data_IF_239740474209
#
_entry.id   IF_239740474209
#
_cell.length_a   1.000
_cell.length_b   1.000
_cell.length_c   1.000
_cell.angle_alpha   90.00
_cell.angle_beta   90.00
_cell.angle_gamma   90.00
#
_symmetry.space_group_name_H-M   'P 1'
#
loop_
_entity.id
_entity.type
_entity.pdbx_description
1 polymer ?
#
# COMPACT_ATOMS: atom_id res chain seq x y z
N UNK A 1 -22.33 7.37 0.65
CA UNK A 1 -21.85 7.23 -0.42
C UNK A 1 -20.65 6.08 -0.30
N UNK A 2 -19.85 4.94 -1.56
CA UNK A 2 -19.17 3.63 -1.69
C UNK A 2 -18.71 4.04 -2.75
N UNK A 3 -17.15 3.84 -3.00
CA UNK A 3 -16.78 3.79 -3.60
C UNK A 3 -16.71 3.21 -5.48
N UNK A 4 -17.94 2.54 -5.25
CA UNK A 4 -18.20 1.84 -6.59
C UNK A 4 -19.67 2.81 -7.25
N UNK A 5 -20.29 3.65 -6.16
CA UNK A 5 -20.92 4.76 -6.76
C UNK A 5 -20.03 5.70 -7.23
N UNK A 6 -19.06 6.41 -7.10
CA UNK A 6 -18.47 7.11 -7.58
C UNK A 6 -17.62 7.06 -9.34
N UNK A 7 -17.04 5.92 -9.23
CA UNK A 7 -16.25 5.58 -10.10
C UNK A 7 -16.50 3.60 -10.47
N UNK A 8 -16.41 3.01 -11.28
CA UNK A 8 -16.46 1.65 -11.32
C UNK A 8 -15.41 0.96 -11.03
N UNK A 9 -15.60 -0.44 -10.58
CA UNK A 9 -14.42 -1.33 -10.31
C UNK A 9 -13.02 -1.36 -11.21
N UNK A 10 -14.01 -1.27 -13.23
CA UNK A 10 -12.94 -1.79 -13.86
C UNK A 10 -12.60 0.15 -14.42
N UNK A 11 -12.43 0.81 -13.53
CA UNK A 11 -12.04 2.19 -13.80
C UNK A 11 -10.93 1.91 -12.45
N UNK A 12 -11.44 1.96 -11.01
CA UNK A 12 -10.39 1.12 -10.16
C UNK A 12 -9.53 0.56 -10.63
N UNK A 13 -9.38 -0.64 -11.05
CA UNK A 13 -8.86 -1.61 -11.75
C UNK A 13 -7.93 -0.86 -12.74
N UNK A 14 -8.19 -0.22 -13.40
CA UNK A 14 -7.20 0.41 -14.46
C UNK A 14 -6.28 1.04 -13.77
N UNK A 15 -6.77 2.08 -13.13
CA UNK A 15 -5.71 2.97 -12.35
C UNK A 15 -4.71 2.05 -11.49
N UNK A 16 -5.33 0.95 -10.39
CA UNK A 16 -4.46 0.60 -9.54
C UNK A 16 -3.40 -0.34 -10.67
N UNK A 17 -3.45 -0.93 -12.10
CA UNK A 17 -2.71 -1.35 -12.74
C UNK A 17 -1.92 -0.50 -13.16
N UNK A 18 -2.31 1.24 -13.83
CA UNK A 18 -1.36 1.71 -14.12
C UNK A 18 -0.25 2.24 -13.01
N UNK A 19 -0.87 2.48 -11.96
CA UNK A 19 0.19 2.59 -10.56
C UNK A 19 1.43 1.18 -10.30
N UNK A 20 0.49 0.05 -10.47
CA UNK A 20 1.19 -0.67 -10.40
C UNK A 20 2.66 -0.90 -11.89
N UNK A 21 2.05 -0.46 -13.11
CA UNK A 21 3.34 -0.71 -13.89
C UNK A 21 4.15 0.30 -14.30
N UNK A 22 3.53 1.61 -13.71
CA UNK A 22 4.63 2.79 -13.76
C UNK A 22 5.33 2.71 -12.68
N UNK A 23 5.43 2.42 -11.07
CA UNK A 23 5.86 2.35 -9.62
C UNK A 23 6.44 1.37 -9.33
N UNK A 24 5.63 0.06 -9.81
CA UNK A 24 6.27 -1.51 -9.29
C UNK A 24 5.59 -1.74 -7.82
N UNK A 25 5.11 -1.01 -7.43
CA UNK A 25 3.87 -1.27 -5.73
C UNK A 25 2.99 -2.68 -5.97
N UNK A 26 2.85 -2.88 -5.01
CA UNK A 26 1.56 -4.03 -5.00
C UNK A 26 -0.01 -2.88 -4.07
N UNK A 27 -0.89 -2.49 -5.37
CA UNK A 27 -1.45 -1.87 -5.32
C UNK A 27 -3.42 -2.47 -4.75
N UNK A 28 -3.62 -1.59 -4.11
CA UNK A 28 -5.17 -1.42 -4.22
C UNK A 28 -5.95 -0.14 -3.84
N UNK A 29 -7.64 -0.43 -4.30
CA UNK A 29 -8.26 0.29 -3.45
C UNK A 29 -8.80 0.12 -2.51
N UNK A 30 -9.31 0.13 -1.22
CA UNK A 30 -9.74 0.29 -0.26
C UNK A 30 -10.88 0.73 0.69
N UNK A 31 -11.77 0.41 0.95
CA UNK A 31 -12.97 1.41 1.43
C UNK A 31 -12.75 1.85 3.22
N UNK A 32 -13.37 2.78 3.66
CA UNK A 32 -13.16 2.99 5.21
C UNK A 32 -12.97 1.73 5.95
N UNK A 33 -13.20 0.85 6.00
CA UNK A 33 -13.36 -0.29 6.92
C UNK A 33 -12.02 -1.37 6.28
N UNK A 34 -11.85 -1.60 5.33
CA UNK A 34 -9.91 -1.69 4.96
C UNK A 34 -10.36 -2.68 4.23
N UNK A 35 -11.75 -2.97 3.37
CA UNK A 35 -11.96 -4.07 2.65
C UNK A 35 -11.56 -3.69 1.03
N UNK A 36 -10.73 -4.49 0.74
CA UNK A 36 -10.62 -3.87 -1.01
C UNK A 36 -11.77 -3.92 -1.91
N UNK A 37 -11.56 -2.95 -2.86
CA UNK A 37 -12.72 -2.95 -3.56
C UNK A 37 -11.75 -3.61 -5.34
N UNK A 38 -10.98 -3.49 -5.23
CA UNK A 38 -10.27 -3.57 -6.38
C UNK A 38 -9.73 -5.21 -5.99
N UNK A 39 -9.55 -6.19 -7.55
CA UNK A 39 -9.07 -7.59 -7.06
C UNK A 39 -7.63 -7.61 -6.56
N UNK A 40 -7.17 -8.66 -5.93
CA UNK A 40 -5.77 -8.53 -5.86
C UNK A 40 -4.82 -8.67 -7.05
N UNK A 41 -3.64 -7.60 -6.85
CA UNK A 41 -3.08 -7.87 -7.95
C UNK A 41 -1.57 -8.40 -7.73
N UNK A 42 -0.49 -8.42 -8.64
CA UNK A 42 0.57 -9.11 -8.66
C UNK A 42 1.67 -8.30 -7.68
N UNK A 43 2.03 -9.56 -6.82
CA UNK A 43 2.86 -9.43 -5.35
C UNK A 43 4.03 -8.36 -6.51
N UNK A 44 4.77 -7.25 -5.82
CA UNK A 44 6.33 -6.58 -5.80
C UNK A 44 7.13 -7.24 -5.82
N UNK A 45 7.57 -8.01 -4.33
CA UNK A 45 8.29 -8.96 -3.83
C UNK A 45 7.33 -10.37 -3.19
N UNK A 46 8.34 -11.18 -3.16
CA UNK A 46 8.12 -12.68 -2.31
C UNK A 46 8.06 -12.84 -0.86
N UNK A 47 8.66 -11.67 0.09
CA UNK A 47 8.69 -11.33 1.03
C UNK A 47 7.08 -10.85 1.73
N UNK A 48 6.52 -9.90 1.10
CA UNK A 48 5.01 -9.52 1.87
C UNK A 48 3.92 -10.92 1.51
N UNK A 49 4.17 -11.40 0.64
CA UNK A 49 3.23 -13.09 0.33
C UNK A 49 3.12 -13.69 1.69
N UNK A 50 4.62 -14.03 2.11
CA UNK A 50 4.51 -14.83 3.34
C UNK A 50 4.32 -14.50 5.27
N UNK A 51 4.62 -12.95 4.93
CA UNK A 51 4.08 -11.96 5.58
C UNK A 51 2.58 -11.91 6.17
N UNK A 52 2.36 -11.98 4.60
CA UNK A 52 0.55 -12.08 4.78
C UNK A 52 -0.18 -13.28 5.03
N UNK A 53 0.69 -14.21 4.89
CA UNK A 53 0.17 -15.84 5.33
C UNK A 53 -0.48 -15.73 6.72
N UNK A 54 0.99 -15.13 7.13
CA UNK A 54 0.83 -15.45 8.99
C UNK A 54 0.20 -14.84 9.47
N UNK A 55 -0.63 -15.40 10.49
CA UNK A 55 -2.13 -14.16 10.52
C UNK A 55 -1.76 -13.27 12.07
N UNK A 56 -0.46 -13.62 12.58
CA UNK A 56 0.06 -12.78 13.63
C UNK A 56 0.76 -11.81 12.75
N UNK A 57 1.53 -11.80 12.07
CA UNK A 57 2.14 -10.80 10.89
C UNK A 57 1.44 -9.77 10.24
N UNK A 58 0.56 -10.41 9.51
CA UNK A 58 -0.85 -9.87 8.72
C UNK A 58 -1.23 -8.90 9.79
N UNK A 59 -1.73 -9.29 11.14
CA UNK A 59 -2.52 -8.73 12.07
C UNK A 59 -1.26 -7.46 12.80
N UNK A 60 -0.34 -7.75 12.94
CA UNK A 60 0.44 -6.50 13.95
C UNK A 60 1.46 -5.66 12.67
N UNK A 61 1.50 -5.87 11.61
CA UNK A 61 2.24 -5.65 10.47
C UNK A 61 1.15 -4.59 9.54
N UNK A 62 0.53 -5.66 8.97
CA UNK A 62 -0.06 -5.04 7.46
C UNK A 62 -1.27 -4.27 7.90
N UNK A 63 -2.27 -5.04 8.45
CA UNK A 63 -3.55 -4.49 9.25
C UNK A 63 -2.81 -3.05 10.01
N UNK A 64 -2.06 -2.97 10.93
CA UNK A 64 -1.82 -2.08 11.62
C UNK A 64 -1.34 -0.86 10.82
N UNK A 65 -0.08 -0.90 9.75
CA UNK A 65 0.02 0.03 9.06
C UNK A 65 -0.96 0.27 8.17
N UNK A 66 -1.88 -0.58 7.53
CA UNK A 66 -3.62 -0.17 6.77
C UNK A 66 -4.07 0.78 7.61
N UNK A 67 -4.62 0.69 8.71
CA UNK A 67 -5.02 1.03 9.53
C UNK A 67 -4.48 2.66 9.80
N UNK A 68 -3.50 2.84 10.68
CA UNK A 68 -2.59 4.02 11.04
C UNK A 68 -2.34 5.11 9.56
N UNK A 69 -2.32 4.24 8.56
CA UNK A 69 -1.90 5.27 7.00
C UNK A 69 -3.58 5.66 7.18
N UNK A 70 -4.85 5.05 6.87
CA UNK A 70 -6.13 5.45 6.52
C UNK A 70 -6.60 6.34 7.51
N UNK A 71 -6.64 6.43 8.51
CA UNK A 71 -6.34 6.83 9.84
C UNK A 71 -6.17 8.39 9.28
N UNK A 72 -4.68 8.70 9.66
CA UNK A 72 -3.79 9.78 8.80
C UNK A 72 -4.26 10.74 7.53
N UNK A 73 -3.85 9.99 6.85
CA UNK A 73 -5.03 10.00 5.24
C UNK A 73 -6.67 10.95 5.91
N UNK A 74 -7.26 10.43 6.21
CA UNK A 74 -8.30 10.45 6.40
C UNK A 74 -8.47 12.06 7.16
N UNK A 75 -7.54 12.40 8.50
CA UNK A 75 -7.81 12.78 9.38
C UNK A 75 -6.91 14.36 8.67
N UNK A 76 -6.16 13.72 7.76
CA UNK A 76 -4.73 15.44 7.12
C UNK A 76 -5.95 15.34 5.89
N UNK A 77 -6.88 15.15 5.17
CA UNK A 77 -7.02 15.40 3.73
C UNK A 77 -5.94 15.02 3.36
N UNK A 78 -4.31 14.64 2.88
CA UNK A 78 -3.24 14.54 2.36
C UNK A 78 -3.19 13.16 2.62
N UNK A 79 -2.32 13.08 1.32
CA UNK A 79 -1.30 11.63 1.15
C UNK A 79 -0.29 11.40 2.00
N UNK A 80 -0.15 9.72 2.54
CA UNK A 80 1.11 9.32 3.38
C UNK A 80 1.57 8.61 2.70
N UNK A 81 2.92 9.13 2.67
CA UNK A 81 4.15 7.89 2.11
C UNK A 81 5.39 8.14 3.18
N UNK A 82 5.31 7.08 3.99
CA UNK A 82 6.39 6.42 5.06
C UNK A 82 6.38 4.67 4.91
N UNK A 83 6.86 4.09 5.53
CA UNK A 83 7.55 2.97 6.03
C UNK A 83 5.83 2.15 6.59
N UNK A 84 5.73 0.72 5.84
CA UNK A 84 5.45 -0.37 7.34
C UNK A 84 6.70 -0.28 8.42
N UNK A 85 5.78 -1.51 9.55
CA UNK A 85 6.24 -1.88 10.51
C UNK A 85 7.46 -2.85 9.87
N UNK A 86 7.17 -3.62 8.26
CA UNK A 86 8.36 -4.50 8.35
C UNK A 86 9.51 -3.48 7.26
N UNK A 87 9.40 -2.53 7.11
CA UNK A 87 10.50 -1.00 6.36
C UNK A 87 10.59 -1.03 5.10
N UNK A 88 9.30 -1.24 4.73
CA UNK A 88 8.85 -1.29 3.43
C UNK A 88 8.10 -0.07 3.31
N UNK A 89 8.11 0.78 2.03
CA UNK A 89 7.36 1.60 1.83
C UNK A 89 5.92 1.52 1.50
N UNK A 90 5.27 2.37 2.05
CA UNK A 90 3.50 2.42 1.88
C UNK A 90 3.03 3.94 1.50
N UNK A 91 2.23 3.92 0.63
CA UNK A 91 1.32 4.76 0.12
C UNK A 91 0.03 4.89 0.28
N UNK A 92 -0.60 6.09 0.91
CA UNK A 92 -1.99 6.14 0.95
C UNK A 92 -2.04 7.65 0.72
N UNK A 93 -3.80 7.39 -0.04
CA UNK A 93 -4.07 8.74 -0.96
C UNK A 93 -5.73 8.56 -0.42
N UNK A 94 -5.91 10.03 0.34
CA UNK A 94 -7.28 9.25 0.37
C UNK A 94 -8.28 9.83 -0.49
N UNK A 95 -9.11 9.18 -0.47
CA UNK A 95 -10.15 9.15 -1.44
C UNK A 95 -11.07 9.92 -0.73
N UNK A 96 -11.83 11.22 -1.66
CA UNK A 96 -12.96 12.28 -0.87
C UNK A 96 -14.24 12.07 -1.97
N UNK A 97 -15.30 12.45 -1.88
CA UNK A 97 -16.47 13.29 -2.72
C UNK A 97 -16.77 14.37 -1.60
N UNK A 98 -16.84 15.26 -2.08
CA UNK A 98 -17.05 16.51 -1.41
C UNK A 98 -15.95 16.21 -0.19
N UNK A 99 -16.75 16.59 1.14
CA UNK A 99 -16.44 16.50 2.40
C UNK A 99 -16.57 14.94 2.97
N UNK A 100 -17.07 13.44 2.18
CA UNK A 100 -17.08 12.42 2.35
C UNK A 100 -15.81 11.41 2.11
N UNK A 101 -15.26 10.95 2.95
CA UNK A 101 -14.59 9.79 2.81
C UNK A 101 -14.96 9.30 2.64
N UNK A 102 -14.13 8.05 1.78
CA UNK A 102 -14.42 7.02 0.71
C UNK A 102 -13.97 6.19 1.12
N UNK A 103 -12.57 6.35 1.37
CA UNK A 103 -11.21 5.17 1.34
C UNK A 103 -9.83 6.11 0.94
N UNK A 104 -9.01 4.45 0.76
CA UNK A 104 -7.49 5.12 0.27
C UNK A 104 -7.31 4.39 -0.91
N UNK A 105 -6.44 4.74 -1.71
CA UNK A 105 -5.96 4.16 -3.06
C UNK A 105 -4.12 4.18 -2.60
N UNK A 106 -3.73 3.06 -3.04
CA UNK A 106 -2.16 3.60 -2.64
C UNK A 106 -1.53 1.91 -3.11
N UNK A 107 0.22 1.84 -2.45
CA UNK A 107 0.73 0.66 -2.46
C UNK A 107 1.69 0.67 -1.38
N UNK A 108 2.34 -0.91 -1.67
CA UNK A 108 3.45 -0.50 -0.47
C UNK A 108 4.47 -1.88 -1.56
N UNK A 109 5.53 -2.15 -0.44
CA UNK A 109 6.48 -3.16 -1.15
C UNK A 109 7.57 -2.68 -1.86
N UNK A 110 8.09 -1.66 -1.66
CA UNK A 110 9.50 -1.49 -2.16
C UNK A 110 9.77 -1.41 -0.92
N UNK A 111 11.40 -0.80 -1.00
CA UNK A 111 12.24 -0.61 0.12
C UNK A 111 12.75 1.08 -0.17
N UNK A 112 13.01 2.13 0.85
CA UNK A 112 13.50 3.11 -0.13
C UNK A 112 15.12 2.55 -0.09
N UNK A 113 15.53 3.90 -0.71
CA UNK A 113 17.15 3.67 -1.07
C UNK A 113 17.93 3.85 0.19
N UNK A 114 17.54 4.78 1.34
CA UNK A 114 18.19 4.24 2.13
C UNK A 114 17.76 3.21 3.60
N UNK A 115 16.73 2.46 3.21
CA UNK A 115 15.96 2.01 4.39
C UNK A 115 16.18 0.25 4.26
N UNK A 116 16.04 -0.15 5.73
CA UNK A 116 16.26 -1.70 5.94
C UNK A 116 14.63 -2.31 6.11
N UNK A 117 14.64 -3.77 5.57
CA UNK A 117 13.78 -4.86 6.11
C UNK A 117 14.21 -4.58 7.59
N UNK A 118 12.74 -4.42 8.83
CA UNK A 118 12.84 -4.23 10.13
C UNK A 118 12.88 -6.39 10.22
N UNK A 119 14.17 -7.36 9.54
CA UNK A 119 14.19 -8.79 9.70
C UNK A 119 14.18 -9.38 10.59
N UNK A 120 14.67 -8.93 11.64
CA UNK A 120 14.19 -9.32 13.32
C UNK A 120 12.54 -9.85 13.37
N UNK A 121 12.10 -8.22 13.10
CA UNK A 121 10.46 -8.46 13.52
C UNK A 121 9.44 -9.06 12.67
N UNK A 122 10.06 -9.52 11.68
CA UNK A 122 9.48 -9.98 10.23
C UNK A 122 9.59 -11.74 10.91
N UNK A 123 10.92 -12.03 11.57
CA UNK A 123 11.19 -13.38 12.11
C UNK A 123 10.47 -14.01 13.31
N UNK A 124 9.97 -12.87 14.46
CA UNK A 124 9.39 -13.35 15.34
C UNK A 124 8.02 -13.15 14.90
N UNK A 125 6.99 -12.47 13.98
CA UNK A 125 5.78 -12.51 13.59
C UNK A 125 5.46 -13.71 12.71
N UNK A 126 6.52 -14.41 11.97
CA UNK A 126 6.68 -15.00 10.90
C UNK A 126 6.93 -16.77 11.21
N UNK A 127 7.92 -16.65 12.07
CA UNK A 127 8.50 -17.79 12.60
C UNK A 127 9.19 -18.23 11.11
N UNK A 128 9.80 -17.81 10.24
CA UNK A 128 10.52 -17.80 9.09
C UNK A 128 12.31 -17.49 9.51
N UNK A 129 12.90 -18.75 9.35
CA UNK A 129 14.25 -19.03 9.14
C UNK A 129 15.34 -17.71 8.82
N UNK A 130 16.20 -17.24 9.60
CA UNK A 130 16.87 -16.18 9.17
C UNK A 130 17.48 -16.25 7.33
N UNK A 131 18.36 -17.36 7.13
CA UNK A 131 18.70 -17.71 5.65
C UNK A 131 16.84 -17.30 4.47
N UNK A 132 16.06 -17.76 5.52
CA UNK A 132 15.44 -17.93 4.32
C UNK A 132 14.66 -16.10 3.97
N UNK A 133 14.55 -15.42 5.03
CA UNK A 133 14.14 -14.23 5.18
C UNK A 133 14.94 -13.22 4.11
N UNK A 134 16.82 -13.70 4.29
CA UNK A 134 17.59 -13.00 3.39
C UNK A 134 16.93 -13.06 1.79
N UNK A 135 16.89 -14.37 1.57
CA UNK A 135 16.53 -14.63 0.34
C UNK A 135 15.27 -14.08 -0.24
N UNK A 136 14.21 -13.90 0.52
CA UNK A 136 13.28 -13.12 0.39
C UNK A 136 13.22 -12.05 0.00
N UNK A 137 13.78 -10.85 0.94
CA UNK A 137 14.17 -9.77 0.86
C UNK A 137 14.64 -9.10 -0.67
N UNK A 138 15.92 -10.35 -0.68
CA UNK A 138 16.68 -10.33 -2.26
C UNK A 138 15.85 -9.53 -3.25
N UNK A 139 14.47 -10.34 -3.43
CA UNK A 139 13.61 -10.11 -4.00
C UNK A 139 12.69 -8.61 -4.16
N UNK A 140 13.15 -7.79 -3.12
CA UNK A 140 12.31 -6.09 -2.91
C UNK A 140 13.32 -5.00 -3.85
N UNK A 141 12.17 -4.55 -4.21
CA UNK A 141 13.19 -3.49 -5.08
C UNK A 141 12.93 -2.16 -4.24
N UNK A 142 14.20 -1.11 -4.65
CA UNK A 142 14.69 0.06 -4.35
C UNK A 142 13.70 0.59 -4.71
N UNK A 143 13.27 2.35 -3.94
CA UNK A 143 12.47 3.00 -4.60
C UNK A 143 13.04 4.71 -4.15
N UNK A 144 13.35 5.74 -4.46
CA UNK A 144 13.55 6.96 -3.58
C UNK A 144 12.39 7.28 -3.20
N UNK A 145 12.42 8.23 -2.20
CA UNK A 145 11.45 8.70 -1.25
C UNK A 145 11.20 10.08 -2.66
N UNK A 146 11.46 10.95 -3.19
CA UNK A 146 10.94 11.17 -4.11
C UNK A 146 9.89 10.57 -5.32
N UNK A 147 10.22 8.96 -5.54
CA UNK A 147 10.01 8.61 -6.33
C UNK A 147 8.18 8.19 -5.56
N UNK A 148 8.59 7.78 -4.71
CA UNK A 148 7.30 7.31 -3.59
C UNK A 148 6.42 8.57 -3.56
N UNK A 149 6.78 9.75 -3.41
CA UNK A 149 5.94 10.93 -3.28
C UNK A 149 5.62 11.87 -4.83
N UNK A 150 6.07 11.00 -5.80
CA UNK A 150 5.31 11.06 -7.33
C UNK A 150 4.35 10.56 -7.23
N UNK A 151 4.61 9.28 -6.99
CA UNK A 151 3.41 8.32 -6.85
C UNK A 151 2.24 8.80 -6.36
N UNK A 152 2.46 9.39 -4.72
CA UNK A 152 1.14 10.10 -4.54
C UNK A 152 0.57 11.33 -5.31
N UNK A 153 1.51 11.91 -5.55
CA UNK A 153 0.60 13.18 -6.86
C UNK A 153 0.05 13.00 -8.23
N UNK A 154 0.80 11.66 -8.14
CA UNK A 154 0.20 11.17 -9.95
C UNK A 154 -1.19 10.52 -9.47
N UNK A 155 -1.14 9.91 -8.26
CA UNK A 155 -3.15 8.99 -7.77
C UNK A 155 -3.54 10.22 -7.66
N UNK A 156 -3.27 11.75 -6.61
CA UNK A 156 -4.51 12.68 -6.54
C UNK A 156 -4.71 13.13 -7.46
N UNK A 157 -3.78 13.84 -8.87
CA UNK A 157 -3.98 13.91 -9.98
C UNK A 157 -5.41 13.46 -10.41
N UNK A 158 -5.10 12.06 -10.65
CA UNK A 158 -6.06 11.12 -11.51
C UNK A 158 -7.56 10.96 -10.22
N UNK A 159 -7.16 10.72 -9.53
CA UNK A 159 -8.41 10.89 -8.12
C UNK A 159 -9.27 12.32 -8.31
N UNK A 160 -8.44 13.35 -9.40
CA UNK A 160 -9.27 15.30 -9.11
C UNK A 160 -9.91 14.36 -10.66
N UNK A 161 -9.38 13.48 -11.79
CA UNK A 161 -10.16 13.42 -12.90
C UNK A 161 -11.41 12.45 -13.18
N UNK A 162 -11.37 11.33 -12.06
CA UNK A 162 -11.81 10.44 -12.05
C UNK A 162 -13.49 11.34 -11.21
N UNK A 163 -12.94 11.22 -10.09
CA UNK A 163 -13.95 11.99 -9.35
C UNK A 163 -14.60 13.58 -9.30
N UNK A 164 -15.40 14.01 -9.82
CA UNK A 164 -16.13 14.95 -10.22
C UNK A 164 -17.15 15.81 -9.61
#
# INVERSE_FOLDING_TARGET
>A
MTLTDVVSVEEWEALVREIQDKYGLDCSVSDPDGGHVTHAGKWCNDLCPEIKKCPEALGSICATAAQSFTAQAKQTHQSVVSECDAGMVKISVPIFSGDEFLGTIGGCGALFEDGEVEDFLVQKTTGLEEDKIEELISSIKTMPETKAEECAEFIESRLKELIK
#
